data_IF_525642170700
#
_entry.id   IF_525642170700
#
_cell.length_a   1.000
_cell.length_b   1.000
_cell.length_c   1.000
_cell.angle_alpha   90.00
_cell.angle_beta   90.00
_cell.angle_gamma   90.00
#
_symmetry.space_group_name_H-M   'P 1'
#
loop_
_entity.id
_entity.type
_entity.pdbx_description
1 polymer ?
#
# COMPACT_ATOMS: atom_id res chain seq x y z
N UNK A 1 -10.87 53.76 -10.25
CA UNK A 1 -10.97 52.22 -10.51
C UNK A 1 -9.31 51.97 -10.06
N UNK A 2 -8.91 50.84 -9.17
CA UNK A 2 -7.43 50.93 -9.10
C UNK A 2 -7.62 48.79 -9.24
N UNK A 3 -6.70 48.81 -10.28
CA UNK A 3 -7.07 47.78 -10.99
C UNK A 3 -5.77 47.03 -9.58
N UNK A 4 -6.48 45.43 -8.77
CA UNK A 4 -5.70 44.71 -8.39
C UNK A 4 -4.70 43.68 -9.20
N UNK A 5 -3.67 43.87 -9.40
CA UNK A 5 -2.66 42.60 -10.19
C UNK A 5 -2.42 41.52 -9.18
N UNK A 6 -3.01 40.53 -9.64
CA UNK A 6 -2.98 39.23 -9.39
C UNK A 6 -1.30 38.92 -8.91
N UNK A 7 -0.99 38.56 -7.74
CA UNK A 7 0.39 37.58 -7.15
C UNK A 7 -0.24 36.21 -6.86
N UNK A 8 -0.45 35.53 -8.31
CA UNK A 8 -0.45 34.12 -8.11
C UNK A 8 0.48 33.75 -7.28
N UNK A 9 0.11 33.15 -6.08
CA UNK A 9 1.14 32.46 -5.21
C UNK A 9 1.12 31.44 -5.95
N UNK A 10 2.03 30.59 -6.95
CA UNK A 10 3.06 29.54 -6.71
C UNK A 10 3.42 28.77 -5.58
N UNK A 11 3.18 27.83 -4.63
CA UNK A 11 3.69 27.47 -3.70
C UNK A 11 4.65 26.28 -4.78
N UNK A 12 5.98 26.16 -5.53
CA UNK A 12 6.42 25.22 -6.02
C UNK A 12 6.82 24.67 -4.26
N UNK A 13 6.38 23.89 -3.52
CA UNK A 13 6.80 23.42 -2.52
C UNK A 13 8.03 22.11 -3.00
N UNK A 14 8.88 22.21 -3.24
CA UNK A 14 9.57 20.99 -3.61
C UNK A 14 9.22 19.60 -2.71
N UNK A 15 9.23 18.82 -3.57
CA UNK A 15 8.23 17.14 -3.30
C UNK A 15 9.06 16.65 -2.44
N UNK A 16 9.86 17.41 -1.07
CA UNK A 16 10.73 16.50 -0.57
C UNK A 16 9.72 15.25 0.13
N UNK A 17 10.70 14.19 -0.43
CA UNK A 17 10.08 12.65 -0.32
C UNK A 17 9.89 12.65 1.34
N UNK A 18 9.01 11.89 1.87
CA UNK A 18 8.63 11.78 3.54
C UNK A 18 9.86 11.17 4.26
N UNK A 19 10.57 10.28 3.25
CA UNK A 19 12.05 9.43 3.14
C UNK A 19 13.05 9.83 3.41
N UNK A 20 12.97 11.61 2.81
CA UNK A 20 14.13 12.14 2.63
C UNK A 20 14.96 12.78 3.76
N UNK A 21 16.23 12.71 4.41
CA UNK A 21 16.87 13.17 5.51
C UNK A 21 16.56 14.90 5.79
N UNK A 22 16.45 15.12 4.66
CA UNK A 22 15.62 16.80 4.42
C UNK A 22 14.43 17.16 4.86
N UNK A 23 13.43 16.01 5.26
CA UNK A 23 11.91 16.43 5.36
C UNK A 23 12.15 16.92 6.70
N UNK A 24 12.95 16.24 8.09
CA UNK A 24 12.87 16.40 9.15
C UNK A 24 13.54 18.08 9.23
N UNK A 25 14.19 18.58 8.63
CA UNK A 25 14.83 19.81 8.21
C UNK A 25 14.07 20.76 8.01
N UNK A 26 12.86 20.36 6.78
CA UNK A 26 12.20 21.54 6.30
C UNK A 26 10.38 21.55 7.27
N UNK A 27 10.33 20.50 8.24
CA UNK A 27 9.60 20.70 9.09
C UNK A 27 9.87 21.81 10.46
N UNK A 28 11.01 21.79 10.59
CA UNK A 28 11.75 22.57 11.35
C UNK A 28 11.78 23.93 11.34
N UNK A 29 11.68 24.86 9.84
CA UNK A 29 11.58 25.74 9.61
C UNK A 29 9.76 26.26 9.54
N UNK A 30 8.96 25.36 9.95
CA UNK A 30 7.67 26.01 9.74
C UNK A 30 7.15 26.53 10.55
N UNK A 31 5.83 27.87 10.58
CA UNK A 31 5.93 28.65 11.21
C UNK A 31 5.16 28.41 13.03
N UNK A 32 4.38 27.13 13.02
CA UNK A 32 3.63 26.81 14.04
C UNK A 32 3.41 25.29 14.14
N UNK A 33 2.83 24.37 15.03
CA UNK A 33 2.87 23.52 15.07
C UNK A 33 1.95 23.05 14.24
N UNK A 34 0.38 24.00 14.10
CA UNK A 34 -0.53 23.70 13.22
C UNK A 34 0.31 23.15 11.66
N UNK A 35 0.46 24.52 11.23
CA UNK A 35 1.62 24.20 10.42
C UNK A 35 2.26 23.23 9.60
N UNK A 36 2.94 22.54 10.64
CA UNK A 36 4.24 21.67 10.87
C UNK A 36 3.23 20.11 10.85
N UNK A 37 1.99 19.76 11.24
CA UNK A 37 0.81 18.93 11.61
C UNK A 37 0.23 18.80 9.61
N UNK A 38 -0.18 20.04 9.49
CA UNK A 38 -0.86 19.84 7.69
C UNK A 38 0.10 19.57 6.80
N UNK A 39 1.42 20.06 6.63
CA UNK A 39 2.23 19.69 6.30
C UNK A 39 2.76 17.69 6.42
N UNK A 40 3.11 17.52 7.41
CA UNK A 40 2.68 15.89 7.60
C UNK A 40 1.73 15.30 7.26
N UNK A 41 0.73 15.91 7.64
CA UNK A 41 -0.33 15.55 7.03
C UNK A 41 -0.19 15.28 5.54
N UNK A 42 0.06 16.31 4.62
CA UNK A 42 -0.50 16.14 3.16
C UNK A 42 0.92 15.21 2.80
N UNK A 43 2.17 14.99 3.73
CA UNK A 43 3.00 14.19 3.20
C UNK A 43 2.92 12.88 3.15
N UNK A 44 1.67 12.28 3.95
CA UNK A 44 1.50 11.13 4.31
C UNK A 44 0.54 10.66 3.12
N UNK A 45 -0.62 11.25 3.13
CA UNK A 45 -1.70 11.42 2.08
C UNK A 45 -1.08 11.35 0.87
N UNK A 46 -0.02 12.26 0.36
CA UNK A 46 0.63 11.74 -0.42
C UNK A 46 1.68 10.54 -1.08
N UNK A 47 1.94 10.41 0.01
CA UNK A 47 2.90 8.83 0.02
C UNK A 47 1.75 7.67 -0.08
N UNK A 48 0.59 7.76 0.73
CA UNK A 48 -0.18 6.21 0.72
C UNK A 48 -1.13 6.66 -0.84
N UNK A 49 -1.28 8.21 -1.51
CA UNK A 49 -1.76 8.01 -2.95
C UNK A 49 -1.24 7.24 -3.88
N UNK A 50 0.68 7.53 -3.75
CA UNK A 50 1.62 7.35 -4.63
C UNK A 50 1.69 5.72 -4.67
N UNK A 51 1.92 4.99 -3.41
CA UNK A 51 2.12 3.91 -3.35
C UNK A 51 0.41 2.90 -3.15
N UNK A 52 -0.63 3.27 -3.48
CA UNK A 52 -1.73 2.39 -3.46
C UNK A 52 -2.10 1.56 -3.56
N UNK A 53 -1.56 1.27 -5.27
CA UNK A 53 -1.71 0.17 -5.96
C UNK A 53 -0.26 -0.92 -5.70
N UNK A 54 0.79 -0.42 -4.74
CA UNK A 54 1.64 -1.30 -4.24
C UNK A 54 1.27 -2.30 -3.25
N UNK A 55 0.45 -1.57 -2.52
CA UNK A 55 -0.48 -2.90 -1.45
C UNK A 55 -1.51 -1.99 -1.12
N UNK A 56 -2.71 -2.29 -1.72
CA UNK A 56 -3.89 -1.38 -1.04
C UNK A 56 -4.30 -1.73 0.00
N UNK A 57 -4.39 -3.13 0.38
CA UNK A 57 -4.83 -3.16 2.25
C UNK A 57 -3.93 -2.46 3.07
N UNK A 58 -2.35 -2.07 2.94
CA UNK A 58 -1.67 -1.45 4.14
C UNK A 58 -1.87 -0.33 3.89
N UNK A 59 -2.16 0.41 2.52
CA UNK A 59 -2.09 2.08 2.87
C UNK A 59 -3.57 2.18 2.75
N UNK A 60 -4.91 1.34 2.32
CA UNK A 60 -5.79 1.83 2.91
C UNK A 60 -6.01 1.59 4.66
N UNK A 61 -5.68 0.89 4.97
CA UNK A 61 -5.92 0.58 6.22
C UNK A 61 -4.92 1.88 7.43
N UNK A 62 -3.57 2.30 6.50
CA UNK A 62 -2.88 3.47 6.80
C UNK A 62 -4.09 4.59 6.89
N UNK A 63 -4.54 4.98 5.53
CA UNK A 63 -5.13 5.90 5.50
C UNK A 63 -6.56 6.01 6.50
N UNK A 64 -7.40 5.02 6.73
CA UNK A 64 -8.04 4.33 7.60
C UNK A 64 -7.60 5.57 9.58
N UNK A 65 -6.68 4.82 9.52
CA UNK A 65 -5.32 5.30 11.01
C UNK A 65 -5.33 6.37 10.97
N UNK A 66 -4.71 7.21 9.82
CA UNK A 66 -4.58 9.08 9.51
C UNK A 66 -5.76 9.91 9.75
N UNK A 67 -6.81 9.08 9.26
CA UNK A 67 -8.16 10.27 9.62
C UNK A 67 -8.50 9.47 11.26
N UNK A 68 -8.28 8.51 11.34
CA UNK A 68 -9.17 8.04 13.15
C UNK A 68 -8.22 8.87 14.28
N UNK A 69 -6.37 9.50 13.94
CA UNK A 69 -5.83 10.31 14.75
C UNK A 69 -5.93 11.53 14.34
N UNK A 70 -6.58 12.28 13.11
CA UNK A 70 -6.53 13.47 13.35
C UNK A 70 -7.73 13.95 13.78
N UNK A 71 -9.09 12.40 13.64
CA UNK A 71 -10.30 13.10 14.47
C UNK A 71 -10.26 13.39 15.58
N UNK A 72 -9.59 12.33 16.36
CA UNK A 72 -9.04 11.91 17.89
C UNK A 72 -8.30 13.12 18.59
N UNK A 73 -6.84 13.34 17.92
CA UNK A 73 -6.30 14.57 18.36
C UNK A 73 -6.86 16.23 17.35
N UNK A 74 -7.63 16.15 17.39
CA UNK A 74 -8.18 17.73 16.60
C UNK A 74 -8.06 18.54 17.94
N UNK A 75 -7.22 19.83 17.45
CA UNK A 75 -6.59 21.28 18.20
C UNK A 75 -5.54 21.13 19.51
N UNK A 76 -5.12 19.01 19.25
CA UNK A 76 -3.83 18.52 20.08
C UNK A 76 -2.34 18.56 19.38
N UNK A 77 -1.95 19.58 18.70
CA UNK A 77 -1.07 20.38 18.19
C UNK A 77 0.11 18.97 18.38
N UNK A 78 0.72 19.42 19.42
CA UNK A 78 1.54 18.35 20.26
C UNK A 78 1.35 17.32 20.07
N UNK A 79 0.45 16.14 20.54
CA UNK A 79 -0.01 14.41 20.18
C UNK A 79 -0.29 14.54 18.92
N UNK A 80 -0.65 15.26 18.19
CA UNK A 80 -0.86 14.70 16.97
C UNK A 80 0.53 14.65 16.00
N UNK A 81 1.18 16.16 16.22
CA UNK A 81 2.76 15.75 15.59
C UNK A 81 3.38 14.81 15.71
N UNK A 82 3.41 14.40 17.54
CA UNK A 82 4.13 12.62 18.08
C UNK A 82 3.60 11.77 17.19
N UNK A 83 2.34 11.42 17.12
CA UNK A 83 1.48 10.77 16.15
C UNK A 83 1.78 10.65 14.88
N UNK A 84 1.87 11.56 14.21
CA UNK A 84 2.36 12.20 12.67
C UNK A 84 3.73 11.36 12.76
N UNK A 85 4.89 12.31 13.59
CA UNK A 85 6.09 11.20 13.74
C UNK A 85 6.33 9.93 13.60
N UNK A 86 5.60 9.05 14.14
CA UNK A 86 5.69 7.67 14.19
C UNK A 86 5.22 6.83 13.02
N UNK A 87 3.66 7.37 12.33
CA UNK A 87 3.85 6.59 11.16
C UNK A 87 4.43 7.17 10.25
N UNK A 88 5.55 8.47 9.97
CA UNK A 88 6.36 8.18 9.29
C UNK A 88 7.45 7.73 9.56
N UNK A 89 7.58 7.17 10.54
CA UNK A 89 9.11 6.39 11.23
C UNK A 89 8.35 5.19 10.84
N UNK A 90 7.47 4.60 10.91
CA UNK A 90 6.94 2.94 10.28
C UNK A 90 6.90 2.90 9.07
N UNK A 91 6.93 4.19 8.26
CA UNK A 91 7.12 4.10 6.59
C UNK A 91 8.60 3.47 6.59
N UNK A 92 8.94 4.49 6.91
CA UNK A 92 10.60 4.49 6.95
C UNK A 92 11.10 3.62 7.04
N UNK A 93 10.96 3.00 8.01
CA UNK A 93 11.52 1.26 8.81
C UNK A 93 10.92 0.08 7.92
N UNK A 94 10.15 0.47 7.08
CA UNK A 94 9.38 -0.46 6.50
C UNK A 94 8.39 -1.46 6.85
N UNK A 95 8.36 -1.26 8.51
CA UNK A 95 7.28 -2.23 9.06
C UNK A 95 5.91 -0.72 8.95
N UNK A 96 5.03 -2.02 8.62
CA UNK A 96 3.81 -1.67 9.31
C UNK A 96 2.99 -2.09 10.67
N UNK A 97 2.47 -1.51 11.44
CA UNK A 97 2.04 -2.06 13.10
C UNK A 97 0.89 -3.34 12.64
N UNK A 98 0.69 -3.07 11.39
CA UNK A 98 -0.74 -5.00 10.95
C UNK A 98 0.76 -5.66 10.19
N UNK A 99 1.53 -5.78 10.42
CA UNK A 99 1.87 -7.17 10.19
C UNK A 99 2.82 -7.56 11.37
N UNK A 100 2.13 -7.14 12.24
CA UNK A 100 2.17 -7.77 13.83
C UNK A 100 1.43 -9.20 13.80
N UNK A 101 2.12 -10.26 13.71
CA UNK A 101 1.40 -11.86 13.39
C UNK A 101 1.17 -12.40 11.62
N UNK A 102 1.46 -11.81 10.76
CA UNK A 102 2.11 -12.29 9.74
C UNK A 102 3.52 -13.20 9.35
N UNK A 103 2.79 -14.58 8.73
CA UNK A 103 4.30 -15.26 8.79
C UNK A 103 5.63 -14.44 7.95
N UNK A 104 6.77 -15.21 8.72
CA UNK A 104 7.62 -14.79 7.91
C UNK A 104 7.77 -15.47 6.58
N UNK A 105 8.24 -14.64 5.23
CA UNK A 105 7.94 -14.65 4.09
C UNK A 105 8.33 -13.21 3.42
N UNK A 106 9.44 -13.73 2.09
CA UNK A 106 9.77 -12.94 1.19
C UNK A 106 8.83 -11.45 1.42
N UNK A 107 9.59 -10.18 1.60
CA UNK A 107 9.06 -8.81 1.18
C UNK A 107 7.78 -8.69 -0.45
N UNK A 108 8.50 -9.44 -1.14
CA UNK A 108 7.86 -9.33 -2.65
C UNK A 108 6.31 -9.88 -2.85
N UNK A 109 6.41 -10.86 -1.47
CA UNK A 109 5.14 -11.94 -1.45
C UNK A 109 4.10 -11.26 -0.19
N UNK A 110 4.54 -10.40 0.54
CA UNK A 110 3.80 -9.93 1.86
C UNK A 110 2.43 -9.05 0.85
N UNK A 111 2.48 -8.28 0.45
CA UNK A 111 1.14 -7.30 -0.53
C UNK A 111 0.11 -8.77 -0.81
N UNK A 112 0.36 -9.86 -1.15
CA UNK A 112 -0.22 -11.10 -1.70
C UNK A 112 -0.78 -11.09 -0.63
N UNK A 113 -0.05 -12.21 0.24
CA UNK A 113 -0.85 -12.21 1.65
C UNK A 113 -1.46 -11.46 1.85
N UNK A 114 -1.19 -10.12 2.59
CA UNK A 114 -2.13 -9.29 2.69
C UNK A 114 -3.53 -9.07 2.41
N UNK A 115 -3.49 -9.33 0.79
CA UNK A 115 -4.54 -9.22 -0.02
C UNK A 115 -5.40 -10.53 0.27
N UNK A 116 -4.92 -11.75 0.19
CA UNK A 116 -5.97 -13.08 0.22
C UNK A 116 -6.40 -13.05 1.73
N UNK A 117 -5.50 -12.59 2.85
CA UNK A 117 -6.31 -12.59 4.26
C UNK A 117 -7.01 -11.69 4.41
N UNK A 118 -7.15 -10.53 3.80
CA UNK A 118 -8.38 -9.93 3.37
C UNK A 118 -9.12 -10.42 2.99
N UNK A 119 -9.49 -10.81 2.13
CA UNK A 119 -10.84 -11.84 0.80
C UNK A 119 -10.72 -13.12 1.56
N UNK A 120 -9.96 -13.79 2.20
CA UNK A 120 -10.34 -15.19 2.83
C UNK A 120 -10.84 -14.65 4.35
N UNK A 121 -10.55 -13.74 5.08
CA UNK A 121 -11.07 -13.50 6.82
C UNK A 121 -11.48 -12.23 7.01
N UNK A 122 -11.34 -10.97 6.41
CA UNK A 122 -11.90 -9.92 6.31
C UNK A 122 -11.41 -9.24 7.89
N UNK A 123 -11.96 -9.06 8.30
CA UNK A 123 -11.95 -8.48 10.23
C UNK A 123 -11.04 -9.31 11.04
N UNK A 124 -11.81 -10.44 10.67
CA UNK A 124 -11.60 -11.57 11.63
C UNK A 124 -9.92 -12.15 11.94
N UNK A 125 -9.74 -12.66 12.65
CA UNK A 125 -8.25 -13.53 13.06
C UNK A 125 -8.36 -14.90 12.47
N UNK A 126 -7.09 -15.37 11.38
CA UNK A 126 -7.51 -16.62 10.91
C UNK A 126 -7.06 -17.29 12.03
N UNK A 127 -7.47 -18.55 12.08
CA UNK A 127 -6.79 -19.77 12.78
C UNK A 127 -5.58 -20.06 12.57
N UNK A 128 -4.42 -20.81 12.77
CA UNK A 128 -3.52 -20.98 12.48
C UNK A 128 -3.20 -21.68 11.05
N UNK A 129 -3.96 -22.56 11.48
CA UNK A 129 -4.33 -23.84 10.16
C UNK A 129 -4.53 -23.18 8.83
N UNK A 130 -5.78 -22.25 9.23
CA UNK A 130 -5.97 -21.26 7.68
C UNK A 130 -4.85 -20.44 7.12
N UNK A 131 -3.57 -19.49 8.37
CA UNK A 131 -2.97 -18.94 7.98
C UNK A 131 -1.91 -19.42 7.10
N UNK A 132 -1.32 -20.98 7.22
CA UNK A 132 -0.32 -21.63 6.99
C UNK A 132 -1.37 -21.85 5.22
N UNK A 133 -2.41 -22.12 5.21
CA UNK A 133 -2.81 -22.55 3.93
C UNK A 133 -3.13 -20.66 3.36
N UNK A 134 -3.18 -20.33 3.67
CA UNK A 134 -3.11 -18.96 3.13
C UNK A 134 -1.59 -18.40 2.67
N UNK A 135 -0.91 -18.91 3.26
CA UNK A 135 0.49 -18.61 3.37
C UNK A 135 1.22 -19.47 1.91
N UNK A 136 0.68 -20.82 2.21
CA UNK A 136 1.17 -21.73 0.90
C UNK A 136 0.65 -21.14 -0.68
N UNK A 137 -0.96 -21.02 -0.41
CA UNK A 137 -1.51 -20.03 -1.41
C UNK A 137 -0.67 -19.05 -1.67
N UNK A 138 -0.12 -18.04 -1.09
CA UNK A 138 0.38 -16.81 -1.43
C UNK A 138 1.83 -17.32 -2.19
N UNK A 139 2.35 -18.02 -1.59
CA UNK A 139 3.77 -18.25 -2.39
C UNK A 139 3.73 -18.83 -3.92
N UNK A 140 2.60 -19.67 -3.99
CA UNK A 140 2.18 -20.90 -5.11
C UNK A 140 1.58 -19.81 -6.10
N UNK A 141 0.84 -18.59 -5.79
CA UNK A 141 0.87 -17.86 -6.54
C UNK A 141 1.70 -16.75 -7.23
N UNK A 142 2.56 -16.26 -6.44
CA UNK A 142 3.82 -15.43 -6.51
C UNK A 142 4.85 -16.22 -7.38
N UNK A 143 4.95 -17.28 -7.03
CA UNK A 143 5.83 -18.17 -7.80
C UNK A 143 5.27 -18.21 -9.29
N UNK A 144 3.90 -18.82 -9.16
CA UNK A 144 3.31 -18.60 -10.55
C UNK A 144 3.52 -17.44 -12.02
N UNK A 145 3.38 -16.16 -10.78
CA UNK A 145 3.25 -14.88 -11.75
C UNK A 145 4.27 -14.34 -11.77
N UNK A 146 5.82 -14.70 -10.75
CA UNK A 146 7.24 -14.10 -11.09
C UNK A 146 7.54 -15.02 -12.21
N UNK A 147 7.20 -16.35 -12.83
CA UNK A 147 7.53 -17.44 -13.26
C UNK A 147 7.03 -16.80 -14.88
N UNK A 148 5.92 -15.84 -15.08
CA UNK A 148 5.61 -15.39 -15.90
C UNK A 148 5.91 -14.12 -16.37
N UNK A 149 6.72 -13.42 -15.91
CA UNK A 149 6.56 -12.32 -16.07
C UNK A 149 8.16 -11.94 -16.98
N UNK A 150 8.10 -10.84 -18.18
CA UNK A 150 8.92 -10.24 -18.62
C UNK A 150 8.94 -8.82 -18.70
N UNK A 151 10.00 -8.56 -18.66
CA UNK A 151 9.80 -6.42 -18.75
C UNK A 151 8.61 -6.61 -19.77
N UNK A 152 8.24 -7.09 -21.00
CA UNK A 152 7.35 -6.41 -22.02
C UNK A 152 6.12 -7.38 -21.32
N UNK A 153 6.11 -8.15 -20.43
CA UNK A 153 4.54 -9.23 -20.13
C UNK A 153 3.30 -7.64 -19.82
N UNK A 154 3.45 -6.90 -19.71
CA UNK A 154 2.39 -5.93 -19.55
C UNK A 154 1.21 -5.13 -21.01
N UNK A 155 2.69 -5.40 -21.85
CA UNK A 155 2.51 -4.48 -23.46
C UNK A 155 0.95 -5.30 -23.91
N UNK A 156 0.24 -4.39 -24.91
CA UNK A 156 -0.98 -4.90 -25.25
C UNK A 156 -0.63 -6.22 -26.15
N UNK A 157 -0.22 -6.60 -26.84
CA UNK A 157 0.52 -8.02 -27.73
C UNK A 157 0.89 -8.89 -27.08
N UNK A 158 1.17 -8.76 -25.06
CA UNK A 158 0.88 -9.84 -24.42
C UNK A 158 -0.57 -10.30 -24.20
N UNK A 159 -1.68 -9.62 -24.45
CA UNK A 159 -2.47 -9.89 -24.20
C UNK A 159 -2.93 -11.21 -23.75
N UNK A 160 -2.66 -12.31 -24.98
CA UNK A 160 -2.67 -13.60 -24.60
C UNK A 160 -2.24 -14.49 -23.21
N UNK A 161 -0.99 -13.95 -23.13
CA UNK A 161 -0.16 -14.51 -21.86
C UNK A 161 -0.92 -14.13 -20.74
N UNK A 162 -1.38 -12.75 -20.58
CA UNK A 162 -2.10 -12.33 -19.58
C UNK A 162 -3.20 -12.64 -19.22
N UNK A 163 -4.05 -13.22 -20.45
CA UNK A 163 -5.30 -14.23 -19.77
C UNK A 163 -5.19 -15.82 -19.44
N UNK A 164 -3.99 -16.07 -19.97
CA UNK A 164 -3.74 -17.63 -19.51
C UNK A 164 -2.62 -17.45 -18.32
N UNK A 165 -2.47 -16.17 -17.76
CA UNK A 165 -1.95 -16.25 -16.34
C UNK A 165 -3.04 -15.92 -15.64
N UNK A 166 -4.09 -14.84 -16.14
CA UNK A 166 -5.46 -14.69 -14.94
C UNK A 166 -6.13 -16.29 -14.88
N UNK A 167 -6.18 -17.19 -15.71
CA UNK A 167 -6.54 -18.34 -15.68
C UNK A 167 -6.35 -19.04 -14.97
N UNK A 168 -5.06 -19.15 -14.70
CA UNK A 168 -4.14 -20.02 -13.89
C UNK A 168 -4.28 -19.41 -12.42
N UNK A 169 -4.19 -18.39 -12.55
CA UNK A 169 -4.39 -17.81 -11.12
C UNK A 169 -6.11 -18.30 -10.22
N UNK A 170 -6.89 -17.87 -11.53
CA UNK A 170 -8.34 -18.20 -10.94
C UNK A 170 -8.32 -19.75 -11.16
N UNK A 171 -7.67 -20.75 -11.37
CA UNK A 171 -8.34 -21.98 -11.03
C UNK A 171 -7.55 -22.27 -9.51
N UNK A 172 -5.88 -21.88 -9.86
CA UNK A 172 -5.61 -21.78 -8.18
C UNK A 172 -6.67 -21.80 -7.18
N UNK A 173 -7.10 -20.24 -6.73
CA UNK A 173 -8.14 -19.75 -6.37
C UNK A 173 -8.83 -20.88 -5.80
N UNK A 174 -10.13 -21.04 -7.04
CA UNK A 174 -10.67 -22.04 -6.94
C UNK A 174 -10.46 -23.72 -6.52
N UNK A 175 -9.16 -23.66 -6.57
CA UNK A 175 -9.50 -25.05 -5.98
C UNK A 175 -8.49 -25.56 -4.11
N UNK A 176 -7.80 -24.18 -4.03
CA UNK A 176 -7.69 -23.51 -3.10
C UNK A 176 -8.79 -23.73 -1.95
N UNK A 177 -10.16 -23.97 -2.47
CA UNK A 177 -11.20 -23.53 -1.26
C UNK A 177 -11.42 -22.38 -0.38
N UNK A 178 -10.27 -21.66 -0.39
CA UNK A 178 -10.37 -20.58 0.56
C UNK A 178 -11.44 -19.56 0.26
N UNK A 179 -11.44 -19.48 -0.97
CA UNK A 179 -12.11 -18.32 -1.62
C UNK A 179 -13.65 -18.53 -1.72
N UNK A 180 -14.63 -17.49 -1.37
CA UNK A 180 -16.00 -17.36 -2.00
C UNK A 180 -15.79 -18.00 -3.30
N UNK A 181 -16.71 -18.85 -4.02
CA UNK A 181 -16.79 -18.63 -5.81
C UNK A 181 -17.05 -17.68 -6.15
N UNK A 182 -17.88 -16.71 -5.55
CA UNK A 182 -18.35 -15.42 -5.96
C UNK A 182 -17.28 -14.72 -5.93
N UNK A 183 -16.41 -14.20 -5.14
CA UNK A 183 -15.12 -13.56 -5.12
C UNK A 183 -13.78 -13.89 -5.59
N UNK A 184 -13.94 -15.29 -6.35
CA UNK A 184 -12.56 -15.71 -6.90
C UNK A 184 -12.40 -14.74 -8.21
N UNK A 185 -13.15 -14.03 -9.11
CA UNK A 185 -12.55 -13.24 -10.00
C UNK A 185 -12.21 -12.27 -9.88
N UNK A 186 -13.15 -11.37 -8.69
CA UNK A 186 -12.84 -9.98 -8.51
C UNK A 186 -11.51 -10.33 -7.64
N UNK A 187 -11.13 -11.25 -6.87
CA UNK A 187 -9.68 -11.30 -6.29
C UNK A 187 -8.41 -11.63 -7.06
N UNK A 188 -8.91 -12.23 -8.84
CA UNK A 188 -7.87 -12.58 -9.51
C UNK A 188 -7.85 -11.31 -10.09
N UNK A 189 -8.53 -10.53 -10.37
CA UNK A 189 -8.01 -9.20 -11.37
C UNK A 189 -7.50 -8.37 -9.94
N UNK A 190 -7.47 -8.26 -9.06
CA UNK A 190 -7.02 -7.51 -8.03
C UNK A 190 -5.27 -7.82 -7.59
N UNK A 191 -5.27 -9.16 -7.77
CA UNK A 191 -3.82 -10.39 -7.92
C UNK A 191 -3.20 -9.74 -9.14
N UNK A 192 -3.63 -9.85 -10.47
CA UNK A 192 -2.69 -9.22 -11.38
C UNK A 192 -2.82 -8.10 -11.34
N UNK A 193 -3.47 -6.84 -11.25
CA UNK A 193 -3.16 -4.97 -10.71
C UNK A 193 -2.00 -5.21 -9.92
N UNK A 194 -2.37 -6.20 -8.71
CA UNK A 194 -0.80 -5.81 -7.78
C UNK A 194 0.51 -6.02 -8.19
N UNK A 195 0.05 -7.36 -8.86
CA UNK A 195 1.36 -7.96 -9.76
C UNK A 195 2.14 -7.05 -10.56
N UNK A 196 0.89 -6.03 -11.18
CA UNK A 196 1.87 -5.20 -12.49
C UNK A 196 1.97 -3.96 -11.32
N UNK A 197 1.55 -3.92 -10.53
CA UNK A 197 2.36 -2.37 -9.63
C UNK A 197 3.50 -2.96 -9.19
N UNK A 198 3.53 -3.98 -8.74
CA UNK A 198 5.07 -4.33 -7.76
C UNK A 198 5.98 -5.02 -9.13
N UNK A 199 5.58 -5.10 -10.70
CA UNK A 199 6.84 -5.87 -11.40
C UNK A 199 7.95 -5.34 -11.33
N UNK A 200 8.62 -4.62 -10.96
CA UNK A 200 10.43 -4.09 -10.79
C UNK A 200 10.55 -4.67 -9.49
N UNK A 201 9.37 -5.10 -8.22
CA UNK A 201 10.13 -6.11 -7.57
C UNK A 201 10.30 -7.59 -7.34
N UNK A 202 8.87 -7.54 -8.15
CA UNK A 202 8.80 -9.16 -8.17
C UNK A 202 9.59 -9.76 -9.76
N UNK A 203 10.38 -9.23 -10.74
CA UNK A 203 11.44 -9.67 -11.47
C UNK A 203 13.18 -9.23 -10.39
N UNK A 204 12.97 -8.96 -9.97
CA UNK A 204 14.54 -8.91 -9.14
C UNK A 204 14.14 -10.05 -8.08
N UNK A 205 13.55 -10.41 -7.95
CA UNK A 205 12.98 -11.12 -6.37
C UNK A 205 13.95 -12.79 -6.80
#
# INVERSE_FOLDING_TARGET
>A
MTVVISLGVDPKIPRIALTDAEFDMHLSRQANDRAKASEMEHAIRSHIRKHLDEDPVLFRKLGERLNEILKTLADQWDDLIDALQKIISDMRAGASSDDAGLPDMPEHCVPFLRMLLEAVVGTERPSDEQLLKIRDLTVELVDMITGELTDTFWEPYKRPAQDALGARIFRALRTSRLVAPGDVSALKDRLLELARANHERLTRA
#
